data_IF_212169331114
#
_entry.id   IF_212169331114
#
_cell.length_a   1.000
_cell.length_b   1.000
_cell.length_c   1.000
_cell.angle_alpha   90.00
_cell.angle_beta   90.00
_cell.angle_gamma   90.00
#
_symmetry.space_group_name_H-M   'P 1'
#
loop_
_entity.id
_entity.type
_entity.pdbx_description
1 polymer ?
#
# COMPACT_ATOMS: atom_id res chain seq x y z
N UNK A 1 -20.09 3.48 -26.51
CA UNK A 1 -19.33 3.75 -25.50
C UNK A 1 -18.93 4.82 -24.54
N UNK A 2 -18.73 6.38 -25.43
CA UNK A 2 -18.79 7.31 -24.84
C UNK A 2 -19.78 7.44 -23.97
N UNK A 3 -21.10 7.63 -23.78
CA UNK A 3 -22.17 7.60 -22.97
C UNK A 3 -22.14 6.36 -21.82
N UNK A 4 -21.59 5.26 -21.98
CA UNK A 4 -21.15 4.26 -21.02
C UNK A 4 -19.80 4.72 -19.93
N UNK A 5 -19.04 5.29 -20.50
CA UNK A 5 -17.73 5.87 -19.56
C UNK A 5 -18.27 7.50 -19.24
N UNK A 6 -19.06 8.16 -19.41
CA UNK A 6 -19.76 9.18 -18.84
C UNK A 6 -20.40 8.76 -17.97
N UNK A 7 -21.60 7.82 -17.99
CA UNK A 7 -22.51 7.87 -16.99
C UNK A 7 -21.98 6.96 -15.63
N UNK A 8 -20.46 6.01 -16.03
CA UNK A 8 -20.33 5.56 -15.33
C UNK A 8 -18.94 6.31 -13.87
N UNK A 9 -18.53 7.56 -14.99
CA UNK A 9 -17.71 8.73 -14.37
C UNK A 9 -18.32 9.23 -13.23
N UNK A 10 -19.62 9.82 -13.70
CA UNK A 10 -20.81 10.55 -13.24
C UNK A 10 -21.03 9.77 -12.07
N UNK A 11 -21.54 8.75 -11.92
CA UNK A 11 -21.98 7.89 -10.65
C UNK A 11 -20.88 7.94 -9.82
N UNK A 12 -19.08 7.46 -10.09
CA UNK A 12 -17.81 7.55 -9.34
C UNK A 12 -17.65 8.39 -8.42
N UNK A 13 -18.18 9.81 -9.18
CA UNK A 13 -18.08 11.03 -8.27
C UNK A 13 -19.53 11.20 -7.46
N UNK A 14 -20.64 10.82 -7.96
CA UNK A 14 -21.49 11.03 -6.85
C UNK A 14 -21.12 10.15 -5.47
N UNK A 15 -20.74 8.87 -5.80
CA UNK A 15 -20.52 8.16 -4.76
C UNK A 15 -19.69 8.33 -4.17
N UNK A 16 -18.55 9.28 -4.63
CA UNK A 16 -17.42 9.65 -3.64
C UNK A 16 -17.93 11.42 -3.03
N UNK A 17 -19.05 10.99 -2.85
CA UNK A 17 -19.63 12.45 -2.07
C UNK A 17 -19.48 13.36 -2.67
N UNK A 18 -19.34 13.71 -4.52
CA UNK A 18 -19.55 14.90 -5.02
C UNK A 18 -17.87 15.10 -5.36
N UNK A 19 -17.85 16.00 -6.30
CA UNK A 19 -16.56 16.43 -7.62
C UNK A 19 -15.48 16.67 -6.56
N UNK A 20 -15.78 17.72 -5.54
CA UNK A 20 -14.67 17.96 -4.61
C UNK A 20 -14.12 16.80 -4.14
N UNK A 21 -14.68 15.79 -3.43
CA UNK A 21 -13.83 14.82 -2.63
C UNK A 21 -13.36 13.89 -3.55
N UNK A 22 -13.83 13.46 -4.89
CA UNK A 22 -13.42 12.87 -6.15
C UNK A 22 -12.28 12.82 -6.32
N UNK A 23 -11.82 14.20 -6.41
CA UNK A 23 -10.86 15.07 -6.60
C UNK A 23 -9.47 15.14 -5.76
N UNK A 24 -9.80 15.21 -4.81
CA UNK A 24 -9.39 15.12 -3.68
C UNK A 24 -8.86 13.24 -3.41
N UNK A 25 -9.59 12.44 -3.37
CA UNK A 25 -9.05 11.35 -3.50
C UNK A 25 -8.50 10.52 -4.78
N UNK A 26 -8.19 11.16 -5.77
CA UNK A 26 -7.47 10.82 -6.63
C UNK A 26 -6.18 11.76 -6.47
N UNK A 27 -6.12 12.62 -6.43
CA UNK A 27 -4.73 12.98 -5.37
C UNK A 27 -4.41 12.57 -4.47
N UNK A 28 -4.77 11.89 -3.61
CA UNK A 28 -4.18 11.28 -2.30
C UNK A 28 -3.50 10.33 -3.08
N UNK A 29 -4.33 9.79 -4.26
CA UNK A 29 -3.93 8.88 -4.71
C UNK A 29 -2.43 8.30 -5.35
N UNK A 30 -2.30 9.86 -6.11
CA UNK A 30 -0.91 10.40 -7.14
C UNK A 30 -0.34 10.54 -6.17
N UNK A 31 -0.13 11.67 -5.50
CA UNK A 31 0.70 11.80 -4.52
C UNK A 31 1.40 11.17 -3.59
N UNK A 32 0.53 10.01 -2.54
CA UNK A 32 0.68 8.64 -1.61
C UNK A 32 1.56 7.45 -2.78
N UNK A 33 1.08 7.59 -3.97
CA UNK A 33 1.63 6.53 -4.90
C UNK A 33 3.03 7.22 -5.41
N UNK A 34 3.24 8.43 -5.80
CA UNK A 34 4.49 8.84 -5.64
C UNK A 34 5.29 8.78 -4.58
N UNK A 35 5.38 9.17 -3.51
CA UNK A 35 5.91 9.15 -2.28
C UNK A 35 6.43 7.81 -2.12
N UNK A 36 5.62 7.03 -1.95
CA UNK A 36 5.13 5.16 -1.47
C UNK A 36 6.63 5.03 -2.51
N UNK A 37 6.01 4.83 -3.58
CA UNK A 37 7.60 4.25 -4.87
C UNK A 37 9.04 5.08 -4.95
N UNK A 38 9.10 5.88 -4.57
CA UNK A 38 10.28 6.81 -4.06
C UNK A 38 10.56 6.73 -2.84
N UNK A 39 10.22 6.09 -1.72
CA UNK A 39 10.58 5.49 -0.64
C UNK A 39 11.05 4.19 -0.77
N UNK A 40 10.35 3.30 -1.46
CA UNK A 40 10.85 2.07 -1.80
C UNK A 40 11.99 1.93 -2.66
N UNK A 41 11.95 2.28 -3.86
CA UNK A 41 12.85 2.37 -4.44
C UNK A 41 13.92 3.64 -5.22
N UNK A 42 13.75 3.83 -4.47
CA UNK A 42 14.92 5.47 -4.70
C UNK A 42 15.30 5.84 -3.32
N UNK A 43 16.99 5.14 -3.20
CA UNK A 43 17.74 5.43 -1.92
C UNK A 43 18.18 6.82 -1.80
N UNK A 44 18.28 7.69 -2.53
CA UNK A 44 18.46 9.16 -2.74
C UNK A 44 17.35 10.02 -2.19
N UNK A 45 16.38 9.40 -1.96
CA UNK A 45 14.84 10.19 -2.04
C UNK A 45 14.78 10.88 -0.44
N UNK A 46 15.04 10.35 0.47
CA UNK A 46 15.35 10.17 1.46
C UNK A 46 16.31 11.48 2.09
N UNK A 47 17.54 11.59 1.40
CA UNK A 47 18.58 12.05 1.16
C UNK A 47 18.20 13.43 0.70
N UNK A 48 17.68 13.27 -0.19
CA UNK A 48 17.44 14.96 -1.22
C UNK A 48 16.29 15.64 -1.23
N UNK A 49 15.31 14.76 -0.67
CA UNK A 49 14.02 15.41 -0.36
C UNK A 49 13.55 15.85 0.87
N UNK A 50 14.47 15.07 1.88
CA UNK A 50 13.73 14.84 3.70
C UNK A 50 15.19 15.58 4.15
N UNK A 51 16.47 15.51 3.76
CA UNK A 51 17.51 15.81 4.00
C UNK A 51 18.49 14.92 5.34
N UNK A 52 17.99 13.73 5.65
CA UNK A 52 18.39 12.81 6.06
C UNK A 52 19.88 12.27 5.44
N UNK A 53 20.89 12.28 5.79
CA UNK A 53 22.22 11.76 5.61
C UNK A 53 22.43 10.59 5.79
N UNK A 54 21.87 9.91 6.66
CA UNK A 54 22.28 8.08 7.21
C UNK A 54 21.69 6.97 6.09
N UNK A 55 22.37 5.93 5.71
CA UNK A 55 21.82 4.67 5.12
C UNK A 55 20.83 4.19 5.91
N UNK A 56 20.57 4.49 7.09
CA UNK A 56 19.59 3.92 8.30
C UNK A 56 18.31 4.61 7.67
N UNK A 57 18.32 6.21 7.83
CA UNK A 57 17.14 6.67 7.59
C UNK A 57 16.91 6.22 6.32
N UNK A 58 17.44 5.93 5.39
CA UNK A 58 16.82 5.45 3.89
C UNK A 58 16.22 3.87 3.94
N UNK A 59 16.87 3.45 4.96
CA UNK A 59 16.35 2.04 5.59
C UNK A 59 15.55 2.05 6.01
N UNK A 60 14.99 3.06 7.30
CA UNK A 60 13.78 3.43 7.73
C UNK A 60 12.69 3.60 6.97
N UNK A 61 12.96 4.61 5.94
CA UNK A 61 12.00 5.13 5.00
C UNK A 61 11.30 4.15 4.02
N UNK A 62 12.24 2.86 3.96
CA UNK A 62 11.63 2.14 3.18
C UNK A 62 9.86 1.01 4.13
N UNK A 63 10.13 0.91 4.78
CA UNK A 63 8.66 0.48 5.33
C UNK A 63 7.38 1.57 5.78
N UNK A 64 7.99 2.79 6.17
CA UNK A 64 6.91 4.04 5.51
C UNK A 64 6.24 3.82 4.33
N UNK A 65 7.44 3.43 3.04
CA UNK A 65 6.92 3.67 1.49
C UNK A 65 5.74 2.68 1.73
N UNK A 66 6.32 1.23 1.90
CA UNK A 66 5.29 0.05 2.28
C UNK A 66 3.68 0.44 2.91
N UNK A 67 4.26 1.09 3.63
CA UNK A 67 2.79 1.57 4.52
C UNK A 67 2.24 2.34 3.75
N UNK A 68 2.81 3.81 3.37
CA UNK A 68 1.88 4.33 2.30
C UNK A 68 1.17 3.78 1.29
N UNK A 69 2.21 3.05 -0.08
CA UNK A 69 1.46 1.95 -0.19
C UNK A 69 0.37 1.43 -0.34
N UNK A 70 0.55 0.74 1.33
CA UNK A 70 -0.92 0.42 1.56
C UNK A 70 -1.96 1.08 1.90
N UNK A 71 -1.73 2.61 1.75
CA UNK A 71 -3.01 3.38 2.01
C UNK A 71 -3.07 3.54 0.63
N UNK A 72 -2.45 3.70 -0.22
CA UNK A 72 -2.57 3.91 -1.59
C UNK A 72 -3.44 2.51 -2.61
N UNK A 73 -2.99 1.79 -1.87
CA UNK A 73 -3.48 0.45 -2.19
C UNK A 73 -5.44 0.60 -1.65
N UNK A 74 -5.61 0.93 -0.67
CA UNK A 74 -6.81 1.04 -0.35
C UNK A 74 -7.69 2.03 -0.58
N UNK A 75 -6.73 3.13 -0.82
CA UNK A 75 -7.70 4.11 -1.63
C UNK A 75 -8.29 4.19 -3.28
N UNK A 76 -7.46 3.48 -3.62
CA UNK A 76 -7.79 2.89 -4.77
C UNK A 76 -8.93 1.72 -4.59
N UNK A 77 -8.91 1.38 -4.13
CA UNK A 77 -10.06 -0.22 -3.68
C UNK A 77 -11.02 0.47 -3.24
N UNK A 78 -11.15 1.45 -2.43
CA UNK A 78 -12.37 2.31 -2.16
C UNK A 78 -13.05 2.90 -2.97
N UNK A 79 -12.45 3.90 -4.13
CA UNK A 79 -12.19 4.92 -4.92
C UNK A 79 -13.33 4.22 -5.93
N UNK A 80 -12.80 2.39 -6.52
CA UNK A 80 -13.52 1.75 -7.38
C UNK A 80 -14.89 0.70 -6.55
N UNK A 81 -14.82 0.92 -5.55
CA UNK A 81 -15.87 0.25 -4.61
C UNK A 81 -15.21 -1.28 -4.57
N UNK A 82 -14.33 -1.40 -4.59
CA UNK A 82 -14.25 -3.19 -4.63
C UNK A 82 -14.34 -4.06 -3.56
N UNK A 83 -14.67 -4.35 -2.87
CA UNK A 83 -14.63 -5.42 -1.95
C UNK A 83 -15.92 -5.34 -0.66
N UNK A 84 -16.62 -4.36 -1.50
CA UNK A 84 -18.24 -3.80 -0.82
C UNK A 84 -17.24 -3.41 0.91
N UNK A 85 -16.94 -1.79 1.01
CA UNK A 85 -16.36 -1.64 2.43
C UNK A 85 -17.98 -1.48 2.70
N UNK A 86 -18.07 -1.90 3.97
CA UNK A 86 -19.45 -1.85 4.65
C UNK A 86 -19.29 -1.66 6.17
N UNK A 87 -17.94 -1.98 6.69
CA UNK A 87 -17.32 -1.28 8.53
C UNK A 87 -16.61 -2.62 9.07
N UNK A 88 -16.87 -3.43 9.15
CA UNK A 88 -15.72 -4.79 9.38
C UNK A 88 -15.27 -5.77 8.39
N UNK A 89 -15.73 -5.78 7.29
CA UNK A 89 -14.75 -6.20 6.18
C UNK A 89 -14.20 -5.28 5.52
N UNK A 90 -13.85 -3.93 6.15
CA UNK A 90 -13.01 -2.97 5.47
C UNK A 90 -11.74 -3.12 6.63
N UNK A 91 -11.85 -3.04 7.74
CA UNK A 91 -10.78 -3.44 9.03
C UNK A 91 -9.92 -5.00 7.93
N UNK A 92 -10.46 -6.00 7.84
CA UNK A 92 -9.81 -7.22 7.44
C UNK A 92 -9.25 -7.45 5.96
N UNK A 93 -9.85 -6.24 5.06
CA UNK A 93 -9.25 -5.89 4.12
C UNK A 93 -7.97 -5.24 4.12
N UNK A 94 -7.84 -3.97 4.68
CA UNK A 94 -6.72 -3.40 5.42
C UNK A 94 -5.96 -4.46 5.56
N UNK A 95 -5.90 -4.85 7.00
CA UNK A 95 -4.90 -5.72 7.58
C UNK A 95 -4.08 -6.59 6.46
N UNK A 96 -5.38 -7.36 5.26
CA UNK A 96 -4.34 -8.28 4.45
C UNK A 96 -3.71 -7.67 3.48
N UNK A 97 -4.00 -6.42 3.46
CA UNK A 97 -3.55 -5.39 1.98
C UNK A 97 -2.10 -5.06 3.01
N UNK A 98 -2.03 -4.89 4.17
CA UNK A 98 -0.87 -4.75 5.22
C UNK A 98 -0.11 -6.26 5.06
N UNK A 99 -0.62 -6.70 5.37
CA UNK A 99 0.34 -8.31 5.81
C UNK A 99 0.83 -8.48 4.22
N UNK A 100 0.21 -8.54 3.27
CA UNK A 100 0.57 -8.83 2.15
C UNK A 100 2.02 -8.07 1.47
N UNK A 101 1.94 -6.27 1.72
CA UNK A 101 3.30 -5.90 1.79
C UNK A 101 3.86 -6.27 2.24
N UNK A 102 3.79 -6.63 3.65
CA UNK A 102 4.84 -7.22 4.71
C UNK A 102 5.83 -8.30 4.26
N UNK A 103 4.32 -9.07 3.23
CA UNK A 103 5.29 -10.45 3.03
C UNK A 103 6.76 -9.93 1.86
N UNK A 104 5.93 -8.72 0.84
CA UNK A 104 6.64 -8.44 0.24
C UNK A 104 7.67 -7.92 0.11
N UNK A 105 7.82 -6.64 1.08
CA UNK A 105 8.63 -6.19 1.72
C UNK A 105 9.94 -7.01 2.27
N UNK A 106 9.72 -8.23 3.21
CA UNK A 106 10.66 -9.08 3.42
C UNK A 106 11.39 -10.58 2.51
N UNK A 107 10.02 -10.51 1.45
CA UNK A 107 10.87 -11.42 0.33
C UNK A 107 11.33 -10.53 -0.64
N UNK A 108 11.25 -9.51 -0.90
CA UNK A 108 12.44 -8.55 -1.43
C UNK A 108 13.33 -8.03 -0.92
N UNK A 109 14.10 -8.41 0.53
CA UNK A 109 14.84 -8.39 0.85
C UNK A 109 15.81 -9.88 1.21
N UNK A 110 14.84 -10.86 1.38
CA UNK A 110 15.59 -12.24 0.99
C UNK A 110 15.98 -13.00 -0.34
N UNK A 111 15.36 -12.08 -1.39
CA UNK A 111 15.93 -12.70 -2.61
C UNK A 111 17.00 -11.26 -2.75
N UNK A 112 17.20 -10.36 -2.28
CA UNK A 112 18.62 -9.48 -2.43
C UNK A 112 18.28 -8.65 -3.13
N UNK A 113 16.25 -8.24 -3.56
CA UNK A 113 15.80 -7.42 -4.69
C UNK A 113 15.92 -5.64 -4.34
N UNK A 114 15.87 -5.63 -2.66
CA UNK A 114 16.06 -4.48 -1.87
C UNK A 114 17.32 -4.93 -1.17
N UNK A 115 18.18 -4.14 -0.89
CA UNK A 115 19.45 -4.45 0.09
C UNK A 115 18.89 -4.28 1.45
N UNK A 116 19.85 -4.88 1.91
CA UNK A 116 19.80 -5.02 3.71
C UNK A 116 20.14 -3.79 4.31
N UNK A 117 20.17 -3.54 5.27
CA UNK A 117 20.89 -2.38 5.87
C UNK A 117 22.22 -2.60 6.04
N UNK A 118 22.36 -4.52 6.77
CA UNK A 118 24.19 -4.46 7.11
C UNK A 118 24.66 -5.44 6.14
N UNK A 119 24.14 -5.38 5.12
CA UNK A 119 24.47 -6.64 3.81
C UNK A 119 24.00 -7.88 3.89
N UNK A 120 23.99 -8.35 5.15
CA UNK A 120 23.72 -9.83 5.90
C UNK A 120 22.48 -10.21 4.93
N UNK A 121 22.15 -11.65 5.00
CA UNK A 121 21.69 -12.32 3.96
C UNK A 121 19.56 -12.09 4.97
N UNK A 122 18.68 -11.75 4.26
CA UNK A 122 17.53 -11.68 5.52
C UNK A 122 17.08 -13.01 5.00
N UNK A 123 17.04 -13.38 6.56
CA UNK A 123 16.34 -14.80 6.84
C UNK A 123 14.98 -14.89 6.29
N UNK A 124 14.33 -16.44 5.44
CA UNK A 124 13.17 -15.88 5.13
C UNK A 124 12.31 -16.62 5.71
N UNK A 125 12.52 -16.52 6.88
CA UNK A 125 12.03 -16.75 7.75
C UNK A 125 10.97 -15.70 8.20
N UNK A 126 11.60 -14.30 8.25
CA UNK A 126 10.89 -13.13 8.36
C UNK A 126 9.71 -12.84 7.32
N UNK A 127 9.66 -13.59 5.91
CA UNK A 127 9.41 -13.23 4.66
C UNK A 127 7.83 -14.37 5.38
N UNK A 128 7.97 -15.27 5.71
CA UNK A 128 7.12 -16.74 6.65
C UNK A 128 5.87 -15.68 7.33
N UNK A 129 6.55 -14.49 8.62
CA UNK A 129 6.22 -14.29 9.61
C UNK A 129 4.55 -13.55 9.21
N UNK A 130 4.36 -12.79 8.53
CA UNK A 130 3.33 -11.84 7.96
C UNK A 130 2.35 -12.97 7.08
N UNK A 131 2.68 -14.03 6.71
CA UNK A 131 1.35 -15.05 5.94
C UNK A 131 0.76 -15.83 7.32
N UNK A 132 1.40 -15.62 8.89
CA UNK A 132 0.68 -16.19 9.48
C UNK A 132 -0.36 -14.92 10.22
N UNK A 133 -0.72 -14.23 10.54
CA UNK A 133 -1.83 -13.64 10.49
C UNK A 133 -2.41 -13.39 8.86
N UNK A 134 -2.11 -13.32 7.69
CA UNK A 134 -3.00 -13.28 6.50
C UNK A 134 -3.86 -14.62 6.44
N UNK A 135 -3.43 -16.02 6.57
CA UNK A 135 -4.12 -16.75 6.89
C UNK A 135 -5.31 -16.64 8.48
N UNK A 136 -4.72 -16.54 9.23
CA UNK A 136 -6.28 -15.93 10.49
C UNK A 136 -7.09 -14.84 9.88
N UNK A 137 -6.70 -13.99 9.02
CA UNK A 137 -7.71 -12.80 8.59
C UNK A 137 -8.62 -13.65 7.20
N UNK A 138 -7.67 -14.60 6.49
CA UNK A 138 -8.53 -15.28 5.43
C UNK A 138 -9.60 -16.17 6.24
N UNK A 139 -9.28 -17.10 7.35
CA UNK A 139 -10.00 -17.70 7.63
C UNK A 139 -11.25 -16.94 8.14
N UNK A 140 -10.89 -16.01 8.89
CA UNK A 140 -11.96 -14.83 9.36
C UNK A 140 -12.95 -14.33 8.58
N UNK A 141 -12.10 -14.01 7.43
CA UNK A 141 -13.15 -13.39 6.13
C UNK A 141 -14.18 -14.65 5.58
N UNK A 142 -13.66 -15.66 5.52
CA UNK A 142 -14.94 -17.35 4.59
C UNK A 142 -15.71 -17.89 5.85
N UNK A 143 -15.29 -17.14 7.88
CA UNK A 143 -16.37 -18.17 8.38
C UNK A 143 -17.52 -16.82 8.82
N UNK A 144 -16.95 -15.47 8.57
CA UNK A 144 -18.19 -14.63 8.91
C UNK A 144 -19.64 -14.72 7.89
#
# INVERSE_FOLDING_TARGET
MFNYFKIKGDYMIETAGGTVPFFCHVFLILFGGFFSLNFIFNQNFVKNSIGYDSIQATYMGRPLGFLMLGLVLIFIATLFQIGGFTSSNEIFGVLFIFTVLAFFYNLSLAMKILPTHDGEPHDIKNAIRPLIPMVVILIRYFTL
#
